data_IF_935002063814
#
_entry.id   IF_935002063814
#
_cell.length_a   1.000
_cell.length_b   1.000
_cell.length_c   1.000
_cell.angle_alpha   90.00
_cell.angle_beta   90.00
_cell.angle_gamma   90.00
#
_symmetry.space_group_name_H-M   'P 1'
#
loop_
_entity.id
_entity.type
_entity.pdbx_description
1 polymer ?
#
# COMPACT_ATOMS: atom_id res chain seq x y z
N UNK A 1 -5.73 -17.89 -12.11
CA UNK A 1 -4.48 -16.88 -12.79
C UNK A 1 -4.40 -15.53 -12.31
N UNK A 2 -3.57 -15.05 -11.26
CA UNK A 2 -4.06 -13.82 -10.49
C UNK A 2 -3.67 -12.96 -11.65
N UNK A 3 -4.12 -12.18 -11.99
CA UNK A 3 -3.60 -10.90 -12.54
C UNK A 3 -2.28 -10.10 -12.62
N UNK A 4 -1.54 -9.88 -13.41
CA UNK A 4 -0.64 -8.83 -12.95
C UNK A 4 -0.18 -8.13 -12.29
N UNK A 5 -0.06 -6.73 -11.31
CA UNK A 5 0.08 -5.95 -11.36
C UNK A 5 1.20 -5.02 -11.33
N UNK A 6 1.15 -4.27 -11.93
CA UNK A 6 2.34 -3.29 -12.22
C UNK A 6 2.68 -2.57 -10.86
N UNK A 7 2.22 -1.90 -10.08
CA UNK A 7 2.82 -1.17 -8.52
C UNK A 7 1.68 -1.71 -7.71
N UNK A 8 1.86 -1.85 -6.61
CA UNK A 8 1.68 -1.90 -5.22
C UNK A 8 1.40 -0.44 -4.44
N UNK A 9 0.09 -0.20 -3.95
CA UNK A 9 -0.29 0.91 -2.86
C UNK A 9 0.27 0.43 -1.62
N UNK A 10 1.32 0.72 -0.83
CA UNK A 10 1.21 1.26 0.49
C UNK A 10 -0.25 1.97 1.08
N UNK A 11 -0.22 1.40 2.50
CA UNK A 11 -1.74 2.06 2.96
C UNK A 11 -1.37 3.63 3.23
N UNK A 12 -0.33 4.06 3.62
CA UNK A 12 -0.48 5.45 3.49
C UNK A 12 -1.40 6.35 1.82
N UNK A 13 -0.78 6.02 0.97
CA UNK A 13 -1.55 6.34 -0.44
C UNK A 13 -3.01 6.22 -0.50
N UNK A 14 -3.55 4.87 0.05
CA UNK A 14 -5.13 4.58 -0.03
C UNK A 14 -5.21 5.27 0.54
N UNK A 15 -5.20 5.63 2.26
CA UNK A 15 -5.82 6.74 2.97
C UNK A 15 -5.39 8.38 2.62
N UNK A 16 -4.77 8.92 2.20
CA UNK A 16 -4.60 9.71 1.17
C UNK A 16 -5.90 9.68 0.03
N UNK A 17 -6.00 8.70 -0.49
CA UNK A 17 -7.01 8.89 -1.77
C UNK A 17 -8.19 8.96 -1.16
N UNK A 18 -8.63 8.46 0.31
CA UNK A 18 -9.83 8.31 1.09
C UNK A 18 -10.11 9.53 1.43
N UNK A 19 -8.87 10.19 2.60
CA UNK A 19 -8.97 11.39 3.76
C UNK A 19 -8.34 12.51 2.85
N UNK A 20 -7.75 12.70 2.19
CA UNK A 20 -6.57 14.18 2.03
C UNK A 20 -7.28 14.93 1.61
N UNK A 21 -8.67 15.02 1.19
CA UNK A 21 -9.16 16.06 0.18
C UNK A 21 -9.20 17.67 1.03
N UNK A 22 -9.50 16.96 2.56
CA UNK A 22 -9.58 18.02 3.33
C UNK A 22 -7.95 18.71 3.95
N UNK A 23 -7.38 17.60 4.27
CA UNK A 23 -6.23 18.18 4.74
C UNK A 23 -4.36 18.34 3.97
N UNK A 24 -4.73 17.23 2.90
CA UNK A 24 -3.18 17.29 2.33
C UNK A 24 -3.91 17.04 0.55
N UNK A 25 -4.76 18.40 -0.13
CA UNK A 25 -5.10 18.36 -1.31
C UNK A 25 -4.14 17.96 -2.61
N UNK A 26 -2.88 18.43 -2.20
CA UNK A 26 -2.03 17.85 -3.45
C UNK A 26 -1.99 16.24 -2.98
N UNK A 27 -1.55 15.72 -2.22
CA UNK A 27 -1.67 14.09 -2.11
C UNK A 27 -2.59 13.52 -2.58
N UNK A 28 -3.83 14.21 -2.15
CA UNK A 28 -5.39 13.82 -2.60
C UNK A 28 -5.04 13.49 -4.07
N UNK A 29 -4.77 14.67 -4.80
CA UNK A 29 -5.02 14.63 -6.00
C UNK A 29 -3.91 13.41 -6.46
N UNK A 30 -2.90 13.40 -6.26
CA UNK A 30 -1.59 12.36 -6.85
C UNK A 30 -2.24 11.10 -6.45
N UNK A 31 -2.88 10.88 -4.96
CA UNK A 31 -2.90 9.19 -4.45
C UNK A 31 -4.44 8.75 -5.68
N UNK A 32 -5.21 9.89 -5.83
CA UNK A 32 -6.56 9.45 -6.44
C UNK A 32 -6.26 8.97 -7.68
N UNK A 33 -5.39 9.70 -8.66
CA UNK A 33 -4.39 9.57 -10.11
C UNK A 33 -4.04 7.89 -9.70
N UNK A 34 -3.55 7.71 -8.61
CA UNK A 34 -2.72 6.48 -8.52
C UNK A 34 -3.99 4.85 -8.78
N UNK A 35 -5.05 5.40 -7.87
CA UNK A 35 -6.07 4.71 -8.11
C UNK A 35 -6.53 3.96 -9.70
N UNK A 36 -6.31 5.01 -10.68
CA UNK A 36 -6.06 4.32 -12.23
C UNK A 36 -5.46 3.60 -12.75
N UNK A 37 -4.36 3.41 -11.97
CA UNK A 37 -3.26 2.30 -12.69
C UNK A 37 -3.77 0.98 -12.02
N UNK A 38 -3.01 -0.15 -13.04
CA UNK A 38 -3.22 -1.41 -12.42
C UNK A 38 -2.70 -1.66 -11.23
N UNK A 39 -3.15 -1.29 -10.13
CA UNK A 39 -2.40 -1.61 -8.64
C UNK A 39 -3.19 -2.68 -7.88
N UNK A 40 -1.80 -3.25 -6.78
CA UNK A 40 -2.54 -4.39 -6.22
C UNK A 40 -2.19 -4.05 -4.71
N UNK A 41 -2.61 -5.01 -3.96
CA UNK A 41 -2.46 -4.53 -2.57
C UNK A 41 -2.50 -5.95 -1.94
N UNK A 42 -2.44 -6.27 -0.53
CA UNK A 42 -2.45 -7.27 0.29
C UNK A 42 -3.37 -7.08 2.12
N UNK A 43 -3.39 -8.14 2.32
CA UNK A 43 -4.58 -8.25 3.44
C UNK A 43 -3.97 -7.19 4.53
N UNK A 44 -2.57 -7.35 4.92
CA UNK A 44 -1.98 -6.25 5.92
C UNK A 44 -2.43 -5.13 5.05
N UNK A 45 -2.67 -4.64 4.07
CA UNK A 45 -2.83 -3.11 3.31
C UNK A 45 -4.30 -2.90 4.07
N UNK A 46 -5.14 -4.11 3.76
CA UNK A 46 -6.42 -3.57 3.81
C UNK A 46 -6.95 -2.92 5.33
N UNK A 47 -6.06 -4.44 6.45
CA UNK A 47 -6.62 -4.08 7.58
C UNK A 47 -6.19 -2.37 8.15
N UNK A 48 -5.13 -2.74 7.59
CA UNK A 48 -4.41 -1.24 8.31
C UNK A 48 -5.02 0.49 7.87
N UNK A 49 -5.75 -0.11 6.54
CA UNK A 49 -6.26 0.88 5.69
C UNK A 49 -7.73 0.80 6.78
N UNK A 50 -8.42 0.34 6.99
CA UNK A 50 -9.98 -0.01 7.51
C UNK A 50 -9.88 0.66 9.04
N UNK A 51 -8.83 0.32 9.64
CA UNK A 51 -8.44 0.95 11.07
C UNK A 51 -8.18 1.99 11.01
N UNK A 52 -6.98 2.82 10.35
CA UNK A 52 -6.51 4.33 9.96
C UNK A 52 -7.78 4.83 9.45
N UNK A 53 -8.86 4.75 8.55
CA UNK A 53 -9.42 5.39 7.89
C UNK A 53 -10.46 5.67 8.49
N UNK A 54 -10.77 5.39 9.93
CA UNK A 54 -11.84 5.48 10.50
C UNK A 54 -11.32 6.90 11.82
N UNK A 55 -9.74 6.59 11.89
CA UNK A 55 -9.23 7.51 13.01
C UNK A 55 -8.60 8.96 12.83
N UNK A 56 -7.77 8.54 11.20
CA UNK A 56 -7.42 9.63 10.79
C UNK A 56 -8.01 10.84 10.30
N UNK A 57 -7.29 12.00 10.22
CA UNK A 57 -7.82 13.28 9.51
C UNK A 57 -8.89 14.09 10.32
N UNK A 58 -9.23 15.48 9.53
CA UNK A 58 -10.07 16.10 10.01
C UNK A 58 -11.90 15.39 9.86
N UNK A 59 -11.63 14.84 8.75
CA UNK A 59 -13.15 14.22 8.43
C UNK A 59 -12.78 12.49 8.35
N UNK A 60 -12.52 11.87 8.99
CA UNK A 60 -12.75 10.23 9.11
C UNK A 60 -13.97 9.39 8.51
N UNK A 61 -12.94 8.67 7.91
CA UNK A 61 -14.69 7.73 7.58
C UNK A 61 -15.31 7.06 8.53
N UNK A 62 -16.78 6.49 8.46
CA UNK A 62 -17.67 5.51 9.26
C UNK A 62 -17.33 4.59 8.79
N UNK A 63 -17.35 3.07 9.95
CA UNK A 63 -17.22 2.07 9.59
C UNK A 63 -17.42 1.62 8.89
N UNK A 64 -19.03 1.82 8.38
CA UNK A 64 -19.59 1.42 6.91
C UNK A 64 -18.91 1.94 5.73
N UNK A 65 -18.25 3.10 5.52
CA UNK A 65 -17.57 4.13 4.51
C UNK A 65 -16.02 3.15 4.19
N UNK A 66 -15.77 3.36 5.76
CA UNK A 66 -14.48 1.73 5.47
C UNK A 66 -14.47 0.86 5.01
N UNK A 67 -15.15 0.00 5.51
CA UNK A 67 -15.87 -1.24 4.99
C UNK A 67 -16.38 -1.42 3.42
N UNK A 68 -17.04 -0.49 2.42
CA UNK A 68 -16.99 -0.40 1.37
C UNK A 68 -15.75 0.06 0.86
N UNK A 69 -14.73 0.81 1.47
CA UNK A 69 -13.30 0.63 0.81
C UNK A 69 -12.91 -0.08 0.27
N UNK A 70 -12.91 -0.93 1.56
CA UNK A 70 -12.26 -2.92 1.34
C UNK A 70 -12.68 -3.38 0.97
N UNK A 71 -13.73 -3.44 0.46
CA UNK A 71 -14.13 -4.00 -0.37
C UNK A 71 -14.17 -4.28 -1.58
N UNK A 72 -14.21 -2.73 -2.38
CA UNK A 72 -13.60 -2.40 -3.76
C UNK A 72 -12.46 -2.45 -3.63
N UNK A 73 -11.59 -2.23 -2.92
CA UNK A 73 -10.37 -2.77 -2.57
C UNK A 73 -9.43 -3.90 -2.97
N UNK A 74 -10.72 -4.75 -2.46
CA UNK A 74 -10.28 -6.26 -2.62
C UNK A 74 -10.62 -7.00 -3.94
N UNK A 75 -11.45 -6.17 -4.74
CA UNK A 75 -11.34 -6.51 -6.06
C UNK A 75 -10.04 -6.52 -7.03
N UNK A 76 -9.48 -5.56 -6.19
CA UNK A 76 -8.17 -5.52 -7.09
C UNK A 76 -7.11 -6.65 -7.01
N UNK A 77 -5.66 -6.64 -7.39
CA UNK A 77 -5.39 -7.96 -7.03
C UNK A 77 -4.65 -7.29 -6.11
N UNK A 78 -4.79 -8.94 -5.37
CA UNK A 78 -4.24 -9.27 -3.93
C UNK A 78 -3.59 -10.16 -3.24
N UNK A 79 -2.57 -10.01 -2.71
CA UNK A 79 -1.91 -10.85 -1.63
C UNK A 79 -2.76 -11.04 -0.63
N UNK A 80 -2.91 -12.10 -0.06
CA UNK A 80 -3.39 -12.36 1.41
C UNK A 80 -2.38 -12.92 2.00
N UNK A 81 -2.52 -12.35 3.65
CA UNK A 81 -1.12 -12.89 4.68
C UNK A 81 -1.30 -14.20 4.82
N UNK A 82 0.04 -14.72 4.28
CA UNK A 82 -0.37 -16.41 4.29
C UNK A 82 1.46 -16.64 4.80
N UNK A 83 1.81 -17.69 5.04
CA UNK A 83 3.10 -18.18 5.68
C UNK A 83 3.95 -17.62 4.55
N UNK A 84 3.98 -17.60 3.42
CA UNK A 84 5.07 -17.28 2.59
C UNK A 84 5.77 -15.89 2.92
N UNK A 85 4.49 -14.83 2.57
CA UNK A 85 4.50 -13.49 3.24
C UNK A 85 5.37 -13.33 4.10
N UNK A 86 4.60 -14.09 5.40
CA UNK A 86 5.22 -14.02 6.57
C UNK A 86 6.59 -14.32 6.89
N UNK A 87 7.59 -15.30 5.85
CA UNK A 87 8.68 -15.89 5.95
C UNK A 87 9.40 -14.57 5.11
N UNK A 88 8.68 -14.34 4.28
CA UNK A 88 8.99 -13.04 3.42
C UNK A 88 9.38 -11.82 3.89
N UNK A 89 8.51 -11.55 4.76
CA UNK A 89 8.99 -10.14 5.38
C UNK A 89 9.95 -10.44 6.77
N UNK A 90 10.50 -11.62 7.27
CA UNK A 90 11.01 -11.62 8.32
C UNK A 90 12.96 -11.93 7.12
N UNK A 91 12.43 -12.57 6.33
CA UNK A 91 14.12 -12.41 6.18
C UNK A 91 14.55 -10.71 5.22
N UNK A 92 13.42 -10.17 4.69
CA UNK A 92 13.77 -8.98 3.84
C UNK A 92 13.71 -8.20 4.98
N UNK A 93 13.27 -7.68 6.57
CA UNK A 93 13.64 -7.38 7.36
C UNK A 93 14.72 -7.49 7.96
N UNK A 94 15.49 -8.43 7.88
CA UNK A 94 16.42 -8.69 8.34
C UNK A 94 17.47 -8.42 7.38
N UNK A 95 17.57 -8.90 6.16
CA UNK A 95 18.43 -8.41 5.21
C UNK A 95 18.19 -7.04 5.11
N UNK A 96 17.36 -6.45 5.02
CA UNK A 96 17.30 -4.39 4.72
C UNK A 96 17.24 -3.71 6.01
N UNK A 97 17.89 -4.45 6.79
CA UNK A 97 17.55 -4.18 8.35
C UNK A 97 16.45 -2.30 8.35
N UNK A 98 14.80 -3.02 8.09
CA UNK A 98 14.20 -2.42 8.01
C UNK A 98 12.70 -3.25 9.42
N UNK A 99 11.73 -2.71 8.92
CA UNK A 99 10.82 -3.18 10.33
C UNK A 99 10.16 -4.41 9.75
N UNK A 100 9.74 -5.68 10.43
CA UNK A 100 8.71 -6.76 9.77
C UNK A 100 7.79 -6.20 8.75
N UNK A 101 7.10 -5.21 9.52
CA UNK A 101 6.24 -4.43 8.58
C UNK A 101 6.34 -4.13 7.28
N UNK A 102 7.09 -3.36 7.10
CA UNK A 102 7.94 -2.82 6.07
C UNK A 102 8.49 -3.74 5.19
N UNK A 103 8.99 -5.04 5.69
CA UNK A 103 9.57 -6.10 4.96
C UNK A 103 8.25 -7.09 4.14
N UNK A 104 7.17 -7.23 4.96
CA UNK A 104 6.43 -7.84 4.72
C UNK A 104 5.40 -6.94 3.54
N UNK A 105 5.51 -6.03 3.49
CA UNK A 105 5.03 -5.21 2.08
C UNK A 105 5.50 -5.44 1.05
N UNK A 106 7.20 -5.61 1.02
CA UNK A 106 7.74 -6.05 -0.06
C UNK A 106 7.49 -7.32 -0.34
N UNK A 107 7.56 -8.35 0.56
CA UNK A 107 7.29 -9.57 0.48
C UNK A 107 5.81 -9.92 -0.75
N UNK A 108 4.69 -9.10 -0.09
CA UNK A 108 3.55 -9.64 -0.93
C UNK A 108 3.22 -8.32 -2.06
N UNK A 109 4.21 -7.69 -2.57
CA UNK A 109 4.39 -6.86 -3.75
C UNK A 109 4.88 -7.44 -4.69
N UNK A 110 6.39 -8.54 -4.18
CA UNK A 110 7.29 -9.09 -5.19
C UNK A 110 6.26 -10.91 -5.64
N UNK A 111 5.35 -11.20 -4.98
CA UNK A 111 4.54 -12.35 -4.73
C UNK A 111 2.94 -11.96 -5.80
N UNK A 112 2.79 -10.35 -6.03
CA UNK A 112 1.85 -9.90 -6.77
C UNK A 112 2.59 -9.57 -8.17
N UNK A 113 4.21 -9.63 -8.27
CA UNK A 113 4.57 -9.54 -9.15
C UNK A 113 5.26 -7.79 -9.67
N UNK A 114 4.82 -7.14 -8.69
CA UNK A 114 4.72 -5.90 -8.70
C UNK A 114 5.83 -5.37 -8.98
N UNK A 115 6.64 -4.41 -9.38
CA UNK A 115 7.88 -3.67 -9.68
C UNK A 115 8.15 -2.44 -9.09
N UNK A 116 7.06 -1.96 -8.80
CA UNK A 116 6.97 -0.55 -7.92
C UNK A 116 6.16 -0.72 -7.19
N UNK A 117 6.47 -0.43 -5.69
CA UNK A 117 5.77 0.22 -4.14
C UNK A 117 5.33 1.56 -4.07
N UNK A 118 4.52 2.26 -3.99
CA UNK A 118 4.30 3.76 -3.66
C UNK A 118 4.28 3.61 -2.28
N UNK A 119 5.19 4.28 -1.53
CA UNK A 119 5.20 4.75 -0.58
C UNK A 119 6.11 5.78 0.27
N UNK A 120 5.17 6.51 1.20
CA UNK A 120 6.48 7.44 1.86
C UNK A 120 7.35 6.75 3.27
N UNK A 121 7.30 5.85 3.58
CA UNK A 121 7.38 5.01 4.68
C UNK A 121 8.76 4.32 4.52
N UNK A 122 8.99 4.05 2.76
CA UNK A 122 10.25 3.34 2.99
C UNK A 122 11.53 4.24 2.20
N UNK A 123 12.85 4.19 2.06
CA UNK A 123 13.63 5.30 1.23
C UNK A 123 13.39 5.20 -0.21
N UNK A 124 12.89 6.04 -0.90
CA UNK A 124 12.42 6.60 -2.02
C UNK A 124 13.57 6.37 -3.17
N UNK A 125 13.73 5.27 -4.01
CA UNK A 125 14.75 5.54 -5.47
C UNK A 125 15.46 3.87 -4.90
N UNK A 126 14.89 3.00 -3.63
CA UNK A 126 15.65 2.23 -3.05
C UNK A 126 15.23 1.05 -3.69
N UNK A 127 16.04 -0.37 -4.02
CA UNK A 127 15.43 -1.23 -4.60
C UNK A 127 15.70 -2.29 -3.40
N UNK A 128 14.27 -3.74 -3.46
CA UNK A 128 14.51 -4.17 -2.30
C UNK A 128 14.11 -5.63 -3.17
N UNK A 129 15.09 -6.41 -3.31
CA UNK A 129 14.98 -7.42 -4.37
C UNK A 129 14.53 -7.02 -5.53
N UNK A 130 13.35 -7.53 -6.25
CA UNK A 130 12.79 -7.47 -7.66
C UNK A 130 12.13 -5.99 -7.60
N UNK A 131 11.46 -5.07 -6.01
CA UNK A 131 10.94 -4.09 -6.36
C UNK A 131 11.51 -2.87 -5.97
N UNK A 132 10.96 -1.94 -6.43
CA UNK A 132 11.88 -0.71 -6.12
C UNK A 132 10.39 -0.03 -5.33
N UNK A 133 11.23 0.88 -4.47
CA UNK A 133 10.43 2.05 -3.90
C UNK A 133 10.05 3.32 -3.95
N UNK A 134 9.37 3.44 -4.56
CA UNK A 134 9.06 5.12 -5.28
C UNK A 134 7.79 5.78 -3.87
N UNK A 135 8.30 7.09 -3.38
CA UNK A 135 7.49 8.24 -3.00
C UNK A 135 6.40 9.09 -4.07
N UNK A 136 5.51 8.87 -4.20
CA UNK A 136 4.68 9.41 -4.91
C UNK A 136 4.63 10.74 -4.78
N UNK A 137 4.76 11.39 -4.08
CA UNK A 137 4.43 12.82 -3.60
C UNK A 137 5.84 13.49 -3.22
N UNK A 138 7.13 13.24 -3.72
CA UNK A 138 7.84 13.91 -4.05
C UNK A 138 7.76 14.39 -5.25
N UNK A 139 8.30 15.70 -5.24
CA UNK A 139 8.45 16.45 -6.70
C UNK A 139 8.66 16.03 -7.86
N UNK A 140 8.81 15.98 -8.95
CA UNK A 140 8.99 15.11 -10.05
C UNK A 140 10.60 15.56 -10.37
#
# INVERSE_FOLDING_TARGET
>A
MIASTEVFLDTNVLLYAALGSADAPEKYERAVELLTTRFGGSGQVLAEFYVNAQRKGSVPLSADEAKEWVYRLSKKAFQPVDYAVIRGGIENARRYQISYWDGAIIAAAERLGASVVYSEDLNHGQTYGSVRVENPFLPA
#
